data_IF_534939829586
#
_entry.id   IF_534939829586
#
_cell.length_a   1.000
_cell.length_b   1.000
_cell.length_c   1.000
_cell.angle_alpha   90.00
_cell.angle_beta   90.00
_cell.angle_gamma   90.00
#
_symmetry.space_group_name_H-M   'P 1'
#
loop_
_entity.id
_entity.type
_entity.pdbx_description
1 polymer ?
#
# COMPACT_ATOMS: atom_id res chain seq x y z
N UNK A 1 1.23 13.98 11.55
CA UNK A 1 2.20 14.12 10.16
C UNK A 1 1.41 14.00 9.19
N UNK A 2 0.31 13.88 8.70
CA UNK A 2 -0.33 14.19 7.94
C UNK A 2 -0.91 12.61 6.80
N UNK A 3 -0.15 11.59 7.23
CA UNK A 3 0.29 10.56 6.54
C UNK A 3 -1.47 9.66 6.29
N UNK A 4 -1.98 8.95 5.21
CA UNK A 4 -2.74 8.17 4.61
C UNK A 4 -3.15 7.05 5.93
N UNK A 5 -3.97 6.84 6.75
CA UNK A 5 -3.28 4.98 7.44
C UNK A 5 -4.43 4.19 6.50
N UNK A 6 -4.19 3.26 6.12
CA UNK A 6 -5.07 2.51 5.22
C UNK A 6 -5.07 0.76 5.88
N UNK A 7 -5.95 0.19 5.42
CA UNK A 7 -6.20 -1.52 5.79
C UNK A 7 -5.38 -2.46 5.09
N UNK A 8 -4.93 -3.38 6.17
CA UNK A 8 -4.23 -4.47 5.34
C UNK A 8 -4.66 -5.99 5.91
N UNK A 9 -5.77 -6.41 6.29
CA UNK A 9 -6.28 -7.11 6.50
C UNK A 9 -5.48 -6.90 8.33
N UNK A 10 -6.92 -7.84 9.08
CA UNK A 10 -6.52 -8.50 10.67
C UNK A 10 -5.15 -9.09 10.82
N UNK A 11 -5.18 -10.20 9.56
CA UNK A 11 -4.35 -11.38 10.42
C UNK A 11 -2.53 -11.60 8.98
N UNK A 12 -3.04 -11.00 8.10
CA UNK A 12 -2.02 -11.19 6.57
C UNK A 12 -1.58 -11.93 6.21
N UNK A 13 -2.49 -13.62 6.52
CA UNK A 13 -1.94 -14.39 6.31
C UNK A 13 -1.98 -15.06 4.93
N UNK A 14 -1.44 -16.35 4.58
CA UNK A 14 -0.67 -16.59 3.43
C UNK A 14 -1.86 -17.22 2.34
N UNK A 15 -3.12 -17.87 3.48
CA UNK A 15 -4.55 -17.78 2.98
C UNK A 15 -5.45 -16.97 2.73
N UNK A 16 -5.17 -15.88 2.75
CA UNK A 16 -5.91 -14.75 2.56
C UNK A 16 -6.65 -14.90 1.30
N UNK A 17 -6.16 -14.94 0.37
CA UNK A 17 -6.97 -14.89 -1.22
C UNK A 17 -8.06 -16.13 -1.43
N UNK A 18 -7.87 -17.23 -0.61
CA UNK A 18 -8.48 -18.15 -0.73
C UNK A 18 -9.71 -18.25 0.33
N UNK A 19 -9.83 -17.27 1.38
CA UNK A 19 -11.07 -16.70 1.53
C UNK A 19 -11.94 -16.83 1.54
N UNK A 20 -13.48 -17.12 1.83
CA UNK A 20 -14.83 -16.39 1.08
C UNK A 20 -14.68 -14.78 1.60
N UNK A 21 -15.51 -14.06 1.00
CA UNK A 21 -15.83 -12.98 0.66
C UNK A 21 -16.05 -12.25 2.00
N UNK A 22 -16.92 -12.90 2.83
CA UNK A 22 -17.89 -13.16 4.09
C UNK A 22 -16.40 -12.69 5.04
N UNK A 23 -15.42 -13.48 5.05
CA UNK A 23 -14.53 -14.03 6.23
C UNK A 23 -13.40 -12.93 5.68
N UNK A 24 -13.07 -12.26 4.32
CA UNK A 24 -12.79 -11.57 3.93
C UNK A 24 -12.92 -9.62 4.04
N UNK A 25 -14.46 -9.41 4.62
CA UNK A 25 -14.88 -8.40 4.79
C UNK A 25 -14.90 -8.26 6.11
N UNK A 26 -15.37 -9.56 7.45
CA UNK A 26 -15.13 -9.22 8.76
C UNK A 26 -13.68 -9.09 8.96
N UNK A 27 -12.63 -9.19 8.32
CA UNK A 27 -11.08 -9.19 8.61
C UNK A 27 -10.89 -7.57 8.38
N UNK A 28 -11.62 -7.07 7.19
CA UNK A 28 -11.30 -5.95 6.53
C UNK A 28 -11.65 -5.02 8.01
N UNK A 29 -13.30 -5.50 8.36
CA UNK A 29 -13.75 -4.16 9.16
C UNK A 29 -13.38 -4.42 10.52
N UNK A 30 -12.76 -6.01 11.11
CA UNK A 30 -11.92 -5.84 12.29
C UNK A 30 -10.79 -4.90 12.35
N UNK A 31 -9.97 -4.60 11.41
CA UNK A 31 -8.69 -4.17 11.24
C UNK A 31 -9.07 -2.47 11.06
N UNK A 32 -10.27 -2.18 10.59
CA UNK A 32 -10.72 -0.64 10.05
C UNK A 32 -11.13 -0.03 11.70
N UNK A 33 -11.64 -0.95 12.45
CA UNK A 33 -12.42 -0.71 13.89
C UNK A 33 -11.05 -0.55 15.06
N UNK A 34 -10.19 -1.31 15.05
CA UNK A 34 -8.92 -1.55 15.66
C UNK A 34 -7.83 -0.16 15.43
N UNK A 35 -7.79 0.30 13.79
CA UNK A 35 -7.12 1.48 13.28
C UNK A 35 -8.10 2.65 14.15
N UNK A 36 -9.29 2.96 13.91
CA UNK A 36 -10.27 4.03 14.07
C UNK A 36 -9.94 3.92 15.82
N UNK A 37 -9.75 2.91 16.25
CA UNK A 37 -9.53 3.31 18.02
C UNK A 37 -8.32 3.42 18.80
N UNK A 38 -7.30 2.68 18.01
CA UNK A 38 -5.96 3.24 18.20
C UNK A 38 -5.60 5.05 17.61
N UNK A 39 -5.83 5.37 16.40
CA UNK A 39 -5.58 6.57 16.30
C UNK A 39 -6.63 7.63 16.08
N UNK A 40 -8.20 7.20 16.31
CA UNK A 40 -9.27 8.59 15.96
C UNK A 40 -9.32 8.72 14.71
N UNK A 41 -8.30 7.58 13.08
CA UNK A 41 -8.90 8.14 12.00
C UNK A 41 -9.53 6.79 11.30
N UNK A 42 -10.86 7.61 10.89
CA UNK A 42 -11.79 6.85 9.98
C UNK A 42 -11.01 6.38 8.33
N UNK A 43 -11.04 5.42 8.07
CA UNK A 43 -10.26 4.96 6.95
C UNK A 43 -10.91 3.80 5.69
N UNK A 44 -11.25 4.13 4.96
CA UNK A 44 -11.74 3.15 3.70
C UNK A 44 -10.63 2.63 2.86
N UNK A 45 -9.65 3.05 2.75
CA UNK A 45 -8.05 2.32 1.81
C UNK A 45 -8.08 1.16 2.49
N UNK A 46 -8.23 0.20 1.65
CA UNK A 46 -7.46 -1.15 1.47
C UNK A 46 -6.82 -1.60 0.79
N UNK A 47 -5.44 -1.94 1.12
CA UNK A 47 -4.91 -2.64 0.37
C UNK A 47 -4.53 -4.14 0.36
N UNK A 48 -5.03 -5.32 -0.27
CA UNK A 48 -4.99 -6.53 -0.26
C UNK A 48 -3.72 -7.61 -0.33
N UNK A 49 -3.13 -8.39 1.09
CA UNK A 49 -2.30 -8.85 0.68
C UNK A 49 -1.79 -9.43 -0.57
N UNK A 50 -0.25 -9.43 -0.60
CA UNK A 50 0.11 -9.92 -1.69
C UNK A 50 -0.32 -9.06 -3.17
N UNK A 51 -1.16 -8.10 -2.80
CA UNK A 51 -1.92 -7.33 -4.32
C UNK A 51 -2.53 -8.41 -4.92
N UNK A 52 -3.00 -9.59 -4.58
CA UNK A 52 -4.01 -10.22 -5.32
C UNK A 52 -5.04 -10.21 -4.86
N UNK A 53 -5.88 -9.79 -6.24
CA UNK A 53 -7.10 -9.30 -6.35
C UNK A 53 -7.92 -10.60 -7.45
N UNK A 54 -8.73 -10.86 -6.88
CA UNK A 54 -9.66 -11.94 -7.46
C UNK A 54 -11.37 -11.59 -7.24
N UNK A 55 -12.78 -12.28 -7.31
CA UNK A 55 -13.73 -12.07 -7.49
C UNK A 55 -13.86 -11.44 -6.07
N UNK A 56 -13.48 -12.76 -4.82
CA UNK A 56 -13.78 -12.67 -3.48
C UNK A 56 -13.00 -11.42 -2.86
N UNK A 57 -12.17 -11.18 -3.38
CA UNK A 57 -11.57 -10.05 -2.52
C UNK A 57 -12.55 -8.46 -3.14
N UNK A 58 -13.01 -8.40 -4.68
CA UNK A 58 -13.44 -7.37 -5.39
C UNK A 58 -15.07 -7.05 -4.45
N UNK A 59 -15.45 -8.60 -4.16
CA UNK A 59 -16.80 -8.72 -3.14
C UNK A 59 -16.78 -7.82 -1.68
N UNK A 60 -15.96 -8.36 -1.13
CA UNK A 60 -15.28 -8.22 0.05
C UNK A 60 -15.44 -6.34 0.40
N UNK A 61 -14.23 -5.97 -0.97
CA UNK A 61 -13.96 -4.56 -0.76
C UNK A 61 -15.51 -4.02 -1.23
N UNK A 62 -16.35 -4.43 -2.12
CA UNK A 62 -17.65 -3.72 -2.27
C UNK A 62 -18.33 -4.21 -0.54
N UNK A 63 -18.59 -5.25 -0.32
CA UNK A 63 -19.44 -4.98 1.13
C UNK A 63 -18.77 -4.44 2.29
N UNK A 64 -17.86 -3.78 2.26
CA UNK A 64 -17.16 -3.15 3.03
C UNK A 64 -17.34 -1.56 2.62
N UNK A 65 -17.71 -1.33 2.02
CA UNK A 65 -17.21 0.43 0.73
C UNK A 65 -15.83 0.60 1.19
N UNK A 66 -15.36 -0.17 0.71
CA UNK A 66 -13.86 0.15 0.86
C UNK A 66 -13.16 0.77 -0.55
N UNK A 67 -12.50 1.26 -0.46
CA UNK A 67 -11.49 1.40 -1.63
C UNK A 67 -9.91 0.59 -2.15
N UNK A 68 -9.83 0.01 -2.89
CA UNK A 68 -8.77 -0.71 -2.72
C UNK A 68 -7.21 -0.10 -3.54
N UNK A 69 -6.57 0.07 -3.09
CA UNK A 69 -5.35 0.89 -3.64
C UNK A 69 -4.01 -0.69 -3.65
N UNK A 70 -3.38 -0.48 -5.01
CA UNK A 70 -2.79 -1.22 -5.75
C UNK A 70 -1.25 -0.19 -5.85
N UNK A 71 -0.76 -0.73 -6.19
CA UNK A 71 0.63 0.11 -6.67
C UNK A 71 1.27 -0.20 -8.26
N UNK A 72 1.84 0.97 -8.57
CA UNK A 72 2.11 0.80 -10.12
C UNK A 72 3.95 0.57 -10.19
N UNK A 73 4.32 0.86 -9.21
CA UNK A 73 6.23 0.41 -9.10
C UNK A 73 6.03 -0.78 -7.84
N UNK A 74 6.43 -1.79 -8.27
CA UNK A 74 6.86 -2.99 -7.24
C UNK A 74 8.21 -2.82 -6.93
N UNK A 75 9.28 -2.47 -5.85
CA UNK A 75 10.34 -2.35 -5.39
C UNK A 75 11.37 -3.63 -5.54
N UNK A 76 10.30 -4.94 -4.92
CA UNK A 76 10.93 -6.25 -4.69
C UNK A 76 12.33 -5.81 -3.69
N UNK A 77 11.76 -5.19 -2.78
CA UNK A 77 12.44 -4.56 -1.33
C UNK A 77 12.88 -6.11 -0.48
N UNK A 78 11.38 -7.05 -0.29
CA UNK A 78 11.47 -8.12 0.01
C UNK A 78 12.38 -9.47 -0.54
N UNK A 79 12.90 -9.57 -1.44
CA UNK A 79 14.21 -10.18 -1.99
C UNK A 79 15.61 -10.02 -1.41
N UNK A 80 15.90 -10.72 -0.92
CA UNK A 80 16.53 -10.95 0.44
C UNK A 80 18.00 -11.20 -0.38
N UNK A 81 18.30 -11.37 -1.94
CA UNK A 81 19.19 -11.80 -2.69
C UNK A 81 19.75 -9.77 -3.56
N UNK A 82 19.01 -9.22 -3.12
CA UNK A 82 18.76 -7.45 -3.81
C UNK A 82 19.69 -6.43 -2.63
N UNK A 83 20.57 -6.09 -3.02
CA UNK A 83 20.87 -4.54 -2.38
C UNK A 83 19.78 -3.40 -2.21
N UNK A 84 20.02 -2.61 -1.38
CA UNK A 84 19.47 -1.13 -1.15
C UNK A 84 18.92 -0.16 -2.33
N UNK A 85 20.72 -0.50 -2.86
CA UNK A 85 21.06 0.40 -4.35
C UNK A 85 20.30 -0.17 -5.35
N UNK A 86 20.15 -1.77 -5.67
CA UNK A 86 19.86 -2.43 -6.37
C UNK A 86 17.86 -1.80 -6.52
N UNK A 87 17.62 -1.86 -5.49
CA UNK A 87 16.15 -1.54 -5.53
C UNK A 87 15.61 -0.27 -5.60
N UNK A 88 16.62 0.79 -4.96
CA UNK A 88 16.15 1.73 -5.39
C UNK A 88 16.23 2.63 -7.21
N UNK A 89 17.22 1.80 -7.14
CA UNK A 89 17.60 2.01 -9.08
C UNK A 89 16.59 1.67 -9.88
N UNK A 90 15.83 0.53 -9.09
CA UNK A 90 14.82 -0.25 -9.71
C UNK A 90 13.52 0.95 -9.73
N UNK A 91 13.25 1.74 -8.70
CA UNK A 91 12.55 2.55 -8.55
C UNK A 91 12.85 3.68 -9.47
N UNK A 92 13.79 3.83 -9.22
CA UNK A 92 13.96 5.58 -10.02
C UNK A 92 13.87 5.17 -10.92
N UNK A 93 14.11 4.09 -11.95
CA UNK A 93 13.96 4.04 -13.63
C UNK A 93 12.42 3.90 -14.08
N UNK A 94 11.81 4.15 -12.86
CA UNK A 94 9.83 3.59 -13.19
C UNK A 94 9.16 4.92 -13.03
N UNK A 95 10.24 5.90 -11.88
CA UNK A 95 9.26 7.13 -11.67
C UNK A 95 8.50 7.99 -13.04
N UNK A 96 7.38 8.60 -12.00
CA UNK A 96 6.48 9.00 -12.99
C UNK A 96 5.40 9.67 -12.82
N UNK A 97 4.60 10.60 -12.79
CA UNK A 97 3.10 11.27 -12.33
C UNK A 97 2.18 9.82 -12.11
N UNK A 98 1.95 10.37 -10.93
CA UNK A 98 0.80 9.33 -10.47
C UNK A 98 1.28 7.90 -10.18
N UNK A 99 2.64 7.84 -9.85
CA UNK A 99 2.71 6.42 -9.56
C UNK A 99 2.72 6.70 -7.67
N UNK A 100 2.48 4.92 -7.51
CA UNK A 100 2.38 4.49 -6.12
C UNK A 100 3.19 3.55 -5.90
N UNK A 101 4.08 3.88 -5.13
CA UNK A 101 5.39 2.72 -4.69
C UNK A 101 5.39 1.99 -3.94
N UNK A 102 5.06 0.46 -3.95
CA UNK A 102 5.61 -0.62 -2.90
C UNK A 102 6.59 -0.30 -1.97
N UNK A 103 6.42 -0.34 -0.69
CA UNK A 103 7.77 -0.72 0.04
C UNK A 103 7.55 -1.13 1.38
N UNK A 104 8.43 -1.69 2.16
CA UNK A 104 7.87 -2.32 3.36
C UNK A 104 9.33 -2.20 4.22
N UNK A 105 8.39 -1.92 5.50
CA UNK A 105 9.54 -1.08 6.67
C UNK A 105 9.74 -2.41 7.56
N UNK A 106 9.53 -3.27 7.61
CA UNK A 106 9.67 -4.62 8.52
C UNK A 106 11.42 -5.24 7.82
N UNK A 107 11.96 -4.85 6.96
CA UNK A 107 13.09 -5.02 6.26
C UNK A 107 14.33 -4.16 6.92
N UNK A 108 15.30 -5.13 7.29
CA UNK A 108 16.86 -4.39 7.62
C UNK A 108 17.33 -3.60 6.23
N UNK A 109 17.55 -1.78 6.92
CA UNK A 109 17.65 -1.11 5.93
C UNK A 109 16.63 -1.08 5.13
N UNK A 110 15.51 -0.36 5.62
CA UNK A 110 14.20 0.21 5.34
C UNK A 110 14.22 1.47 5.19
N UNK A 111 14.83 1.93 6.31
CA UNK A 111 15.17 3.14 6.36
C UNK A 111 15.90 4.20 5.91
N UNK A 112 17.00 3.07 5.28
CA UNK A 112 18.38 3.80 4.14
C UNK A 112 17.08 3.50 2.32
N UNK A 113 16.93 2.44 2.36
CA UNK A 113 15.87 2.80 0.83
C UNK A 113 15.37 4.04 0.88
N UNK A 114 14.53 4.10 1.84
CA UNK A 114 13.46 5.07 2.00
C UNK A 114 14.28 6.35 1.84
N UNK A 115 14.94 6.81 2.42
CA UNK A 115 16.13 8.07 2.56
C UNK A 115 16.70 8.04 0.31
N UNK A 116 17.28 6.73 0.30
CA UNK A 116 17.88 7.32 -1.25
C UNK A 116 16.18 7.05 -2.22
N UNK A 117 15.33 7.14 -2.13
CA UNK A 117 13.68 7.42 -2.73
C UNK A 117 13.45 8.28 -2.46
N UNK A 118 13.54 8.87 -1.80
CA UNK A 118 13.00 10.19 -1.49
C UNK A 118 13.99 11.32 -1.83
N UNK A 119 15.52 11.22 -1.99
CA UNK A 119 16.28 11.86 -2.33
C UNK A 119 16.52 11.82 -4.13
N UNK A 120 16.05 10.52 -4.66
CA UNK A 120 16.00 10.60 -6.17
C UNK A 120 14.93 11.25 -6.81
N UNK A 121 13.68 11.08 -5.73
CA UNK A 121 12.39 11.81 -5.98
C UNK A 121 12.69 13.44 -6.22
N UNK A 122 13.58 13.95 -4.80
CA UNK A 122 13.61 15.40 -4.75
C UNK A 122 14.14 15.56 -6.17
N UNK A 123 15.50 15.19 -6.32
CA UNK A 123 16.59 15.23 -7.54
C UNK A 123 15.46 15.09 -9.12
N UNK A 124 14.60 14.62 -8.99
CA UNK A 124 13.73 14.29 -10.38
C UNK A 124 12.48 15.42 -9.83
N UNK A 125 12.12 16.21 -9.15
CA UNK A 125 11.95 17.48 -9.25
C UNK A 125 9.96 16.94 -8.81
N UNK A 126 10.26 15.41 -8.31
CA UNK A 126 8.81 14.88 -7.85
C UNK A 126 8.20 15.41 -6.71
N UNK A 127 6.40 15.35 -6.01
CA UNK A 127 6.52 15.81 -5.25
C UNK A 127 5.70 14.45 -4.77
N UNK A 128 5.56 14.02 -3.19
CA UNK A 128 4.75 13.14 -2.53
C UNK A 128 4.07 14.11 -2.35
N UNK A 129 2.66 13.20 -2.27
CA UNK A 129 1.12 13.21 -1.79
C UNK A 129 0.52 11.90 -1.32
N UNK A 130 -0.51 11.82 -0.57
CA UNK A 130 -1.24 11.24 0.30
C UNK A 130 -2.23 10.77 -1.20
N UNK A 131 -2.53 8.97 -1.10
CA UNK A 131 -3.51 8.48 -1.75
C UNK A 131 -4.75 9.35 -1.54
N UNK A 132 -5.25 10.33 -0.76
CA UNK A 132 -6.68 10.57 -0.93
C UNK A 132 -6.29 11.65 -1.83
N UNK A 133 -4.86 12.42 -1.55
CA UNK A 133 -4.95 13.67 -2.52
C UNK A 133 -4.71 13.45 -4.25
N UNK A 134 -3.97 12.02 -4.13
CA UNK A 134 -4.15 11.03 -6.13
C UNK A 134 -5.63 10.94 -6.45
N UNK A 135 -5.97 10.72 -5.84
CA UNK A 135 -7.25 10.18 -5.73
C UNK A 135 -8.66 11.82 -6.44
N UNK A 136 -8.27 12.26 -5.86
CA UNK A 136 -9.37 13.66 -5.97
C UNK A 136 -8.66 14.75 -7.02
N UNK A 137 -7.14 14.50 -7.73
CA UNK A 137 -6.53 15.19 -8.83
C UNK A 137 -7.50 14.01 -10.31
N UNK A 138 -8.06 13.00 -10.06
CA UNK A 138 -8.60 12.08 -11.09
C UNK A 138 -10.15 12.10 -11.37
N UNK A 139 -10.61 13.44 -11.06
CA UNK A 139 -11.88 13.62 -12.09
C UNK A 139 -11.58 14.39 -13.07
N UNK A 140 -12.25 13.49 -14.19
CA UNK A 140 -12.41 14.24 -15.58
C UNK A 140 -12.87 15.80 -15.24
#
# INVERSE_FOLDING_TARGET
>A
EGHAIGIHTWSHTPGFPMLRSGAMAAGILRCRESLREITGVETDLFRPPYGVTNPMVARAVKRTGSRCVGWSIRSLDTLRQRSREAVARRIRRRLGDGKVILLHDDRPGAERLLAMVLNDLQRGGYRTATVCELFKTEKP
#
